data_IF_649465672684
#
_entry.id   IF_649465672684
#
_cell.length_a   1.000
_cell.length_b   1.000
_cell.length_c   1.000
_cell.angle_alpha   90.00
_cell.angle_beta   90.00
_cell.angle_gamma   90.00
#
_symmetry.space_group_name_H-M   'P 1'
#
loop_
_entity.id
_entity.type
_entity.pdbx_description
1 polymer ?
#
# COMPACT_ATOMS: atom_id res chain seq x y z
N UNK A 1 -22.13 0.99 3.52
CA UNK A 1 -21.99 -0.18 2.92
C UNK A 1 -21.17 -0.32 1.03
N UNK A 2 -20.12 -0.79 1.05
CA UNK A 2 -19.67 -0.53 -0.76
C UNK A 2 -20.53 -1.78 -1.39
N UNK A 3 -21.04 -1.62 -2.79
CA UNK A 3 -22.10 -2.43 -3.77
C UNK A 3 -20.65 -3.44 -4.62
N UNK A 4 -20.32 -4.30 -3.48
CA UNK A 4 -19.54 -5.23 -4.33
C UNK A 4 -19.54 -6.50 -4.00
N UNK A 5 -18.64 -7.37 -4.25
CA UNK A 5 -18.34 -8.73 -4.92
C UNK A 5 -16.83 -9.25 -4.66
N UNK A 6 -16.53 -10.20 -4.73
CA UNK A 6 -15.39 -11.18 -4.56
C UNK A 6 -14.93 -10.52 -6.35
N UNK A 7 -16.61 -10.24 -7.37
CA UNK A 7 -16.16 -10.74 -8.51
C UNK A 7 -15.93 -9.21 -9.23
N UNK A 8 -16.11 -8.17 -8.18
CA UNK A 8 -16.16 -6.62 -9.03
C UNK A 8 -16.93 -5.78 -8.30
N UNK A 9 -17.61 -4.25 -8.75
CA UNK A 9 -19.11 -3.73 -8.44
C UNK A 9 -20.02 -4.42 -8.98
N UNK A 10 -21.17 -4.52 -7.96
CA UNK A 10 -22.58 -4.77 -8.50
C UNK A 10 -23.11 -3.41 -9.25
N UNK A 11 -24.39 -3.96 -10.02
CA UNK A 11 -24.90 -2.52 -11.08
C UNK A 11 -26.19 -2.41 -9.92
N UNK A 12 -27.01 -1.53 -10.47
CA UNK A 12 -27.62 -0.89 -9.77
C UNK A 12 -28.99 -1.99 -9.80
N UNK A 13 -29.29 -2.18 -10.60
CA UNK A 13 -30.07 -3.74 -10.93
C UNK A 13 -29.26 -4.71 -10.03
N UNK A 14 -28.39 -5.06 -9.58
CA UNK A 14 -27.88 -6.23 -8.76
C UNK A 14 -28.14 -5.78 -7.20
N UNK A 15 -27.62 -4.46 -7.06
CA UNK A 15 -27.66 -3.74 -5.73
C UNK A 15 -29.41 -3.72 -5.29
N UNK A 16 -30.47 -4.17 -6.41
CA UNK A 16 -31.80 -4.12 -6.07
C UNK A 16 -32.26 -5.52 -5.42
N UNK A 17 -31.64 -6.38 -5.45
CA UNK A 17 -32.42 -8.27 -5.31
C UNK A 17 -30.98 -8.30 -3.96
N UNK A 18 -30.74 -7.13 -3.47
CA UNK A 18 -29.72 -7.29 -1.55
C UNK A 18 -30.48 -6.10 -0.96
N UNK A 19 -31.93 -6.62 -0.11
CA UNK A 19 -32.89 -5.85 0.49
C UNK A 19 -31.93 -4.60 1.34
N UNK A 20 -31.02 -5.31 2.74
CA UNK A 20 -29.99 -4.10 3.22
C UNK A 20 -29.59 -2.93 2.52
N UNK A 21 -28.56 -3.74 1.40
CA UNK A 21 -27.84 -2.88 0.40
C UNK A 21 -28.44 -1.77 0.00
N UNK A 22 -30.25 -2.32 -0.98
CA UNK A 22 -31.06 -1.10 -1.71
C UNK A 22 -31.43 -0.47 -0.94
N UNK A 23 -31.42 -0.63 0.07
CA UNK A 23 -32.38 0.22 0.69
C UNK A 23 -31.51 2.01 1.34
N UNK A 24 -30.14 1.11 1.64
CA UNK A 24 -28.93 2.44 1.92
C UNK A 24 -28.44 2.59 0.93
N UNK A 25 -28.50 1.83 -0.21
CA UNK A 25 -28.17 2.68 -1.35
C UNK A 25 -28.57 3.44 -1.74
N UNK A 26 -30.43 3.47 -2.51
CA UNK A 26 -31.19 4.53 -2.78
C UNK A 26 -31.34 5.78 -1.76
N UNK A 27 -30.99 5.81 -0.70
CA UNK A 27 -30.84 6.80 0.68
C UNK A 27 -29.40 7.49 -0.51
N UNK A 28 -28.23 6.94 -0.33
CA UNK A 28 -26.99 7.30 -0.88
C UNK A 28 -27.17 8.05 -1.91
N UNK A 29 -27.72 7.89 -2.43
CA UNK A 29 -27.94 8.03 -4.51
C UNK A 29 -28.86 9.12 -4.00
N UNK A 30 -29.85 9.97 -3.43
CA UNK A 30 -30.76 10.76 -3.11
C UNK A 30 -29.75 11.91 -2.82
N UNK A 31 -29.21 11.60 -1.15
CA UNK A 31 -28.12 12.57 -1.11
C UNK A 31 -27.08 13.53 -2.14
N UNK A 32 -26.42 12.27 -2.28
CA UNK A 32 -25.52 12.33 -3.41
C UNK A 32 -26.22 13.41 -4.34
N UNK A 33 -27.89 12.89 -5.08
CA UNK A 33 -28.66 13.97 -6.34
C UNK A 33 -28.43 15.10 -5.99
N UNK A 34 -29.06 15.22 -4.08
CA UNK A 34 -28.95 16.73 -3.47
C UNK A 34 -28.03 17.33 -3.39
N UNK A 35 -26.83 16.78 -2.88
CA UNK A 35 -25.58 17.48 -2.74
C UNK A 35 -24.40 17.39 -3.21
N UNK A 36 -24.19 17.02 -4.79
CA UNK A 36 -23.61 16.88 -5.63
C UNK A 36 -23.39 18.46 -6.15
N UNK A 37 -22.08 18.49 -6.72
CA UNK A 37 -21.41 20.00 -7.04
C UNK A 37 -22.41 20.22 -8.70
N UNK A 38 -22.68 21.20 -8.73
CA UNK A 38 -23.54 21.61 -10.20
C UNK A 38 -22.91 21.18 -11.41
N UNK A 39 -21.46 21.24 -11.43
CA UNK A 39 -21.30 20.65 -12.59
C UNK A 39 -20.87 19.37 -12.61
N UNK A 40 -21.33 18.30 -11.30
CA UNK A 40 -21.30 16.88 -11.22
C UNK A 40 -22.89 16.11 -11.63
N UNK A 41 -22.54 15.50 -12.80
CA UNK A 41 -23.78 15.04 -13.49
C UNK A 41 -23.88 13.26 -13.18
N UNK A 42 -22.47 12.96 -13.00
CA UNK A 42 -22.87 11.49 -12.32
C UNK A 42 -23.44 10.81 -11.38
N UNK A 43 -24.11 9.64 -11.58
CA UNK A 43 -24.69 8.62 -10.50
C UNK A 43 -23.96 8.75 -9.08
N UNK A 44 -23.83 8.39 -7.85
CA UNK A 44 -22.93 8.25 -7.03
C UNK A 44 -22.02 6.69 -7.28
N UNK A 45 -22.50 5.72 -7.64
CA UNK A 45 -22.13 4.82 -7.57
C UNK A 45 -20.94 4.63 -9.24
N UNK A 46 -20.65 5.63 -10.57
CA UNK A 46 -19.83 6.05 -11.48
C UNK A 46 -18.91 6.96 -10.41
N UNK A 47 -19.48 7.99 -9.33
CA UNK A 47 -18.56 9.10 -8.48
C UNK A 47 -18.01 7.85 -7.84
N UNK A 48 -18.00 6.92 -7.37
CA UNK A 48 -17.07 5.84 -6.08
C UNK A 48 -16.24 5.18 -6.82
N UNK A 49 -16.56 4.82 -8.36
CA UNK A 49 -15.77 3.82 -9.07
C UNK A 49 -15.18 4.88 -10.09
N UNK A 50 -14.58 6.05 -9.46
CA UNK A 50 -13.62 7.18 -10.18
C UNK A 50 -12.84 7.23 -10.95
N UNK A 51 -12.40 6.82 -12.62
CA UNK A 51 -11.52 6.46 -13.14
C UNK A 51 -11.18 4.92 -13.19
N UNK A 52 -12.37 4.27 -12.83
CA UNK A 52 -12.30 2.73 -12.41
C UNK A 52 -11.51 2.03 -11.47
N UNK A 53 -10.73 3.51 -10.57
CA UNK A 53 -10.29 2.26 -9.40
C UNK A 53 -10.19 1.74 -8.61
N UNK A 54 -11.96 1.61 -8.14
CA UNK A 54 -12.25 0.48 -7.47
C UNK A 54 -12.47 -0.90 -8.28
N UNK A 55 -12.75 -0.20 -9.63
CA UNK A 55 -12.88 -1.70 -10.11
C UNK A 55 -12.03 -2.35 -10.58
N UNK A 56 -10.69 -1.72 -10.77
CA UNK A 56 -9.42 -1.95 -11.14
C UNK A 56 -9.08 -3.24 -9.99
N UNK A 57 -9.53 -3.54 -8.51
CA UNK A 57 -9.14 -4.34 -7.56
C UNK A 57 -9.43 -5.28 -7.56
N UNK A 58 -10.27 -5.48 -8.50
CA UNK A 58 -10.92 -7.20 -8.51
C UNK A 58 -10.62 -7.66 -10.08
N UNK A 59 -10.84 -9.05 -10.32
CA UNK A 59 -11.16 -10.15 -9.15
C UNK A 59 -10.01 -9.78 -8.40
N UNK A 60 -10.26 -9.55 -6.47
CA UNK A 60 -9.02 -9.33 -5.31
C UNK A 60 -7.65 -10.15 -5.24
N UNK A 61 -6.66 -10.21 -5.74
CA UNK A 61 -5.71 -10.86 -5.19
C UNK A 61 -5.52 -11.09 -3.90
N UNK A 62 -5.14 -12.57 -3.70
CA UNK A 62 -4.94 -13.25 -2.51
C UNK A 62 -3.15 -12.82 -1.73
N UNK A 63 -2.69 -12.13 -2.36
CA UNK A 63 -1.74 -10.99 -2.13
C UNK A 63 -1.33 -10.25 -2.64
N UNK A 64 -1.33 -9.20 -1.97
CA UNK A 64 -1.06 -7.94 -2.40
C UNK A 64 0.06 -6.90 -2.11
N UNK A 65 0.74 -6.26 -2.49
CA UNK A 65 1.26 -5.18 -0.92
C UNK A 65 0.72 -3.64 -1.26
N UNK A 66 0.98 -3.06 -0.57
CA UNK A 66 0.39 -1.54 -0.48
C UNK A 66 1.04 -1.20 0.24
N UNK A 67 1.60 0.42 -0.24
CA UNK A 67 1.98 1.34 0.00
C UNK A 67 1.91 3.03 0.54
N UNK A 68 2.37 3.94 1.08
CA UNK A 68 1.85 5.12 1.64
C UNK A 68 2.17 6.10 0.18
N UNK A 69 0.93 6.93 -0.60
CA UNK A 69 1.11 8.06 -1.21
C UNK A 69 1.82 9.11 -0.91
N UNK A 70 1.34 8.91 0.49
CA UNK A 70 1.71 10.50 1.59
C UNK A 70 2.57 10.05 2.55
N UNK A 71 3.09 10.99 2.85
CA UNK A 71 4.01 11.56 4.31
C UNK A 71 5.22 11.59 4.01
N UNK A 72 6.00 12.04 5.09
CA UNK A 72 7.70 11.56 5.45
C UNK A 72 8.35 10.86 5.30
N UNK A 73 7.48 9.41 5.67
CA UNK A 73 8.39 8.73 6.02
C UNK A 73 7.41 7.24 5.11
N UNK A 74 7.89 6.69 3.95
CA UNK A 74 7.55 5.41 3.48
C UNK A 74 7.06 4.30 4.40
N UNK A 75 5.91 3.77 4.13
CA UNK A 75 5.23 2.38 4.91
C UNK A 75 4.96 1.38 3.57
N UNK A 76 5.17 0.50 3.77
CA UNK A 76 4.68 -0.71 3.09
C UNK A 76 4.44 -2.15 3.62
N UNK A 77 3.53 -2.25 3.37
CA UNK A 77 2.62 -3.36 4.27
C UNK A 77 2.12 -4.93 3.21
N UNK A 78 2.41 -6.07 3.67
CA UNK A 78 1.63 -7.31 2.32
C UNK A 78 0.23 -7.20 3.38
N UNK A 79 -0.79 -7.56 2.39
CA UNK A 79 -2.65 -7.12 2.55
C UNK A 79 -2.69 -9.01 1.76
N UNK A 80 -3.14 -9.96 3.06
CA UNK A 80 -3.28 -10.82 2.58
C UNK A 80 -5.17 -11.07 2.89
N UNK A 81 -5.55 -10.53 3.44
CA UNK A 81 -6.92 -10.29 3.66
C UNK A 81 -7.93 -10.34 2.34
N UNK A 82 -8.47 -11.15 2.24
CA UNK A 82 -9.34 -11.47 0.29
C UNK A 82 -10.39 -10.18 0.53
N UNK A 83 -11.31 -9.52 1.10
CA UNK A 83 -12.08 -8.72 0.82
C UNK A 83 -11.30 -7.36 1.08
N UNK A 84 -9.95 -6.90 1.39
CA UNK A 84 -9.93 -5.59 2.09
C UNK A 84 -9.61 -4.65 0.46
N UNK A 85 -10.61 -3.70 0.85
CA UNK A 85 -10.14 -2.77 -0.30
C UNK A 85 -9.45 -1.42 0.25
N UNK A 86 -8.95 -1.14 -1.08
CA UNK A 86 -7.74 -0.22 -0.80
C UNK A 86 -7.94 1.31 -0.99
N UNK A 87 -7.84 1.93 -0.54
CA UNK A 87 -8.22 3.59 -0.49
C UNK A 87 -7.12 4.23 -1.38
N UNK A 88 -7.54 5.59 -2.04
CA UNK A 88 -6.76 6.11 -3.54
C UNK A 88 -5.28 6.83 -2.26
N UNK A 89 -5.48 6.83 -1.55
CA UNK A 89 -4.08 7.47 -0.43
C UNK A 89 -3.25 6.51 -0.18
N UNK A 90 -3.26 5.43 -0.84
CA UNK A 90 -2.65 4.08 -0.73
C UNK A 90 -1.92 3.93 -2.04
N UNK A 91 -0.85 3.58 -2.95
CA UNK A 91 -0.64 2.75 -4.00
C UNK A 91 -0.95 1.07 -3.52
N UNK A 92 -1.02 0.26 -4.37
CA UNK A 92 -0.89 -1.38 -4.11
C UNK A 92 -0.65 -1.94 -5.93
N UNK A 93 -0.13 -3.38 -5.36
CA UNK A 93 -0.31 -4.05 -7.07
C UNK A 93 -0.29 -5.66 -6.22
N UNK A 94 -0.84 -6.28 -6.72
CA UNK A 94 -0.69 -7.96 -6.76
C UNK A 94 0.44 -8.41 -6.89
N UNK A 95 0.93 -9.23 -6.32
CA UNK A 95 2.64 -10.01 -6.42
C UNK A 95 1.57 -11.46 -6.44
N UNK A 96 3.03 -12.39 -7.27
CA UNK A 96 2.50 -13.59 -8.01
C UNK A 96 3.20 -14.54 -6.60
N UNK A 97 4.49 -14.24 -5.34
CA UNK A 97 5.13 -14.99 -4.65
C UNK A 97 4.99 -14.25 -3.60
N UNK A 98 5.19 -14.95 -2.41
CA UNK A 98 4.95 -14.19 -1.20
C UNK A 98 6.49 -13.72 -1.19
N UNK A 99 7.73 -14.72 -1.34
CA UNK A 99 8.94 -14.13 -0.85
C UNK A 99 9.22 -12.85 -2.09
N UNK A 100 8.51 -12.34 -3.23
CA UNK A 100 8.15 -11.39 -3.63
C UNK A 100 7.75 -10.13 -2.66
N UNK A 101 6.60 -10.35 -1.63
CA UNK A 101 6.04 -9.35 -1.43
C UNK A 101 7.18 -8.93 -0.36
N UNK A 102 7.73 -9.65 0.49
CA UNK A 102 8.52 -9.30 1.78
C UNK A 102 10.01 -8.88 0.81
N UNK A 103 10.67 -9.15 -0.47
CA UNK A 103 11.40 -8.04 -0.77
C UNK A 103 10.82 -7.03 -1.29
N UNK A 104 10.20 -7.21 -1.64
CA UNK A 104 9.32 -5.31 -2.36
C UNK A 104 9.25 -4.46 -0.72
N UNK A 105 8.46 -5.65 0.41
CA UNK A 105 8.36 -4.51 1.23
C UNK A 105 9.61 -4.30 2.27
N UNK A 106 10.69 -5.18 2.33
CA UNK A 106 11.91 -4.93 2.68
C UNK A 106 12.48 -3.39 2.02
N UNK A 107 12.49 -3.58 0.65
CA UNK A 107 13.27 -2.43 -0.30
C UNK A 107 12.28 -0.90 0.53
N UNK A 108 10.85 -1.23 0.24
CA UNK A 108 9.89 -0.12 0.43
C UNK A 108 9.93 0.70 1.79
N UNK A 109 10.05 -0.05 2.76
CA UNK A 109 10.34 0.12 4.34
C UNK A 109 11.91 0.40 4.57
N UNK A 110 12.65 0.73 3.86
CA UNK A 110 14.64 0.55 4.33
C UNK A 110 14.66 2.29 4.07
N UNK A 111 15.28 2.13 5.01
CA UNK A 111 16.07 3.93 5.20
C UNK A 111 17.31 4.58 3.61
N UNK A 112 17.65 3.13 3.03
CA UNK A 112 18.52 3.52 1.46
C UNK A 112 17.31 4.19 0.84
N UNK A 113 16.30 3.57 0.46
CA UNK A 113 15.17 3.82 -0.40
C UNK A 113 14.67 5.20 -0.45
N UNK A 114 14.46 5.50 1.03
CA UNK A 114 14.12 6.74 1.61
C UNK A 114 14.44 7.87 1.29
N UNK A 115 15.45 7.44 1.50
CA UNK A 115 16.98 8.70 1.38
C UNK A 115 16.72 8.88 -0.05
N UNK A 116 16.74 7.99 -1.19
CA UNK A 116 16.69 8.31 -2.52
C UNK A 116 15.64 8.93 -3.64
N UNK A 117 14.19 8.60 -2.26
CA UNK A 117 12.89 8.90 -3.16
C UNK A 117 12.41 10.11 -2.17
N UNK A 118 13.29 10.90 -1.20
CA UNK A 118 12.90 12.18 -0.43
C UNK A 118 13.14 13.08 -1.42
N UNK A 119 14.17 13.55 -2.01
CA UNK A 119 14.18 14.36 -2.47
C UNK A 119 13.43 14.71 -4.21
N UNK A 120 12.70 13.29 -4.65
CA UNK A 120 11.53 13.29 -5.36
C UNK A 120 10.50 13.62 -5.05
N UNK A 121 10.12 13.98 -3.53
CA UNK A 121 8.69 14.45 -3.16
C UNK A 121 8.28 15.73 -3.58
N UNK A 122 6.79 16.30 -3.91
CA UNK A 122 6.40 17.12 -4.05
C UNK A 122 6.56 18.17 -2.58
N UNK A 123 7.50 19.19 -2.71
CA UNK A 123 7.51 19.87 -1.64
C UNK A 123 6.55 20.80 -1.57
N UNK A 124 5.21 21.16 -0.37
CA UNK A 124 4.52 21.95 -0.45
C UNK A 124 4.48 23.20 0.99
N UNK A 125 3.71 23.86 1.09
CA UNK A 125 4.00 24.92 2.47
C UNK A 125 4.45 24.66 3.28
N UNK A 126 4.67 23.14 3.81
CA UNK A 126 4.76 22.90 5.12
C UNK A 126 5.98 21.70 5.10
N UNK A 127 6.43 21.85 3.99
CA UNK A 127 7.79 20.26 3.68
C UNK A 127 7.35 19.71 2.58
N UNK A 128 7.64 18.44 2.65
CA UNK A 128 7.58 17.16 1.76
C UNK A 128 5.68 16.79 2.33
N UNK A 129 5.42 16.23 1.01
CA UNK A 129 3.85 15.60 1.36
C UNK A 129 3.61 14.27 0.54
N UNK A 130 4.14 14.39 -0.86
CA UNK A 130 3.81 13.16 -1.19
C UNK A 130 4.57 12.28 -1.79
N UNK A 131 4.78 11.39 -2.04
CA UNK A 131 5.70 10.39 -2.67
C UNK A 131 5.04 9.95 -3.87
N UNK A 132 3.94 10.22 -4.28
CA UNK A 132 3.39 9.63 -5.35
C UNK A 132 3.88 8.08 -6.21
N UNK A 133 4.11 8.10 -7.06
CA UNK A 133 4.92 6.80 -7.83
C UNK A 133 6.60 7.01 -8.00
N UNK A 134 6.83 8.44 -7.24
CA UNK A 134 8.06 8.43 -7.94
C UNK A 134 9.16 7.56 -7.04
N UNK A 135 8.61 6.71 -6.00
CA UNK A 135 8.87 5.14 -5.77
C UNK A 135 10.01 4.59 -6.64
N UNK A 136 9.36 4.69 -7.94
CA UNK A 136 9.87 3.73 -8.64
C UNK A 136 11.07 4.34 -9.57
N UNK A 137 11.25 5.58 -9.28
CA UNK A 137 11.95 6.25 -9.78
C UNK A 137 13.39 6.30 -9.85
N UNK A 138 13.89 5.38 -8.18
CA UNK A 138 14.99 4.93 -7.85
C UNK A 138 14.48 3.84 -8.19
N UNK A 139 15.74 3.38 -9.56
CA UNK A 139 15.80 1.85 -9.39
C UNK A 139 15.98 0.84 -9.14
N UNK A 140 15.24 -0.39 -8.80
CA UNK A 140 15.45 -1.82 -8.19
C UNK A 140 15.48 -2.70 -8.95
N UNK A 141 15.50 -3.90 -9.39
CA UNK A 141 15.28 -4.91 -9.91
C UNK A 141 13.90 -5.71 -9.69
N UNK A 142 13.36 -6.48 -10.44
CA UNK A 142 12.42 -6.81 -10.49
C UNK A 142 12.61 -8.29 -9.43
N UNK A 143 11.79 -8.80 -8.50
CA UNK A 143 12.42 -10.35 -7.39
C UNK A 143 12.39 -11.35 -9.04
N UNK A 144 13.52 -12.08 -8.05
CA UNK A 144 14.22 -13.48 -8.90
C UNK A 144 14.86 -13.49 -8.05
N UNK A 145 14.06 -15.38 -8.07
CA UNK A 145 14.66 -15.96 -7.14
C UNK A 145 15.80 -17.03 -7.50
N UNK A 146 16.67 -16.37 -8.47
CA UNK A 146 18.18 -17.49 -8.74
C UNK A 146 18.70 -16.02 -7.56
N UNK A 147 18.74 -15.00 -7.81
CA UNK A 147 19.97 -13.90 -7.29
C UNK A 147 19.46 -13.67 -5.63
N UNK A 148 20.57 -14.41 -5.25
CA UNK A 148 21.21 -14.76 -3.99
C UNK A 148 20.56 -13.70 -2.60
N UNK A 149 21.15 -12.15 -3.34
CA UNK A 149 20.58 -11.24 -3.08
C UNK A 149 19.19 -10.81 -2.83
N UNK A 150 18.41 -10.92 -3.54
CA UNK A 150 16.69 -11.18 -3.93
C UNK A 150 16.12 -12.11 -2.48
N UNK A 151 16.70 -13.28 -2.02
CA UNK A 151 15.99 -14.41 -1.75
C UNK A 151 16.55 -14.00 0.05
N UNK A 152 17.60 -13.19 -0.21
CA UNK A 152 18.39 -12.90 1.11
C UNK A 152 17.23 -11.61 1.82
N UNK A 153 16.98 -10.46 0.97
CA UNK A 153 16.70 -9.54 1.00
C UNK A 153 14.62 -10.31 1.63
N UNK A 154 14.30 -11.00 0.57
CA UNK A 154 12.77 -11.85 1.13
C UNK A 154 12.68 -12.30 2.21
N UNK A 155 14.05 -13.08 2.80
CA UNK A 155 13.91 -13.50 4.14
C UNK A 155 14.30 -12.46 5.20
N UNK A 156 14.96 -11.70 4.95
CA UNK A 156 15.04 -10.22 5.93
C UNK A 156 13.62 -9.66 5.85
N UNK A 157 13.18 -9.71 4.89
CA UNK A 157 11.67 -8.80 4.86
C UNK A 157 10.43 -10.02 5.71
N UNK A 158 10.27 -11.19 5.78
CA UNK A 158 9.54 -12.19 6.48
C UNK A 158 10.15 -11.74 7.95
N UNK A 159 11.34 -11.88 8.57
CA UNK A 159 11.69 -11.86 9.69
C UNK A 159 11.15 -10.19 10.45
N UNK A 160 11.60 -9.40 9.63
CA UNK A 160 11.28 -8.12 10.10
C UNK A 160 9.52 -8.23 10.39
N UNK A 161 8.84 -8.60 9.15
CA UNK A 161 7.67 -8.73 9.30
C UNK A 161 6.80 -9.59 11.12
N UNK A 162 7.77 -10.93 11.03
CA UNK A 162 7.44 -11.65 12.26
C UNK A 162 7.93 -10.67 13.30
N UNK A 163 9.21 -10.40 13.25
CA UNK A 163 9.38 -9.54 14.25
C UNK A 163 8.43 -8.44 14.98
N UNK A 164 7.92 -7.53 13.58
CA UNK A 164 7.25 -6.15 13.78
C UNK A 164 5.93 -6.81 14.92
N UNK A 165 5.79 -8.14 14.60
CA UNK A 165 4.29 -8.63 14.79
C UNK A 165 4.17 -8.97 16.62
N UNK A 166 5.52 -8.87 16.69
CA UNK A 166 5.72 -9.74 18.25
C UNK A 166 5.73 -7.81 19.38
N UNK A 167 5.27 -7.02 18.92
CA UNK A 167 5.60 -5.49 19.29
C UNK A 167 4.01 -5.31 20.22
N UNK A 168 3.97 -5.29 21.10
CA UNK A 168 2.83 -4.69 21.63
C UNK A 168 2.29 -3.10 21.84
N UNK A 169 1.65 -2.82 20.55
CA UNK A 169 1.33 -1.60 20.07
C UNK A 169 -0.34 -1.20 20.81
N UNK A 170 -0.97 -2.07 21.44
CA UNK A 170 -2.62 -1.77 21.87
C UNK A 170 -2.15 -0.55 22.94
N UNK A 171 -1.24 -0.44 23.60
CA UNK A 171 -1.06 0.58 24.85
C UNK A 171 -0.49 2.50 24.45
N UNK A 172 -0.69 2.68 22.74
CA UNK A 172 -0.15 3.84 21.68
C UNK A 172 -1.70 4.20 21.92
N UNK A 173 -1.43 5.71 21.42
CA UNK A 173 -2.63 6.21 21.05
C UNK A 173 -2.40 6.98 19.60
N UNK A 174 -1.29 6.97 19.49
CA UNK A 174 -0.34 7.55 17.60
C UNK A 174 -0.10 6.58 17.09
N UNK A 175 -0.19 6.22 15.94
CA UNK A 175 0.86 5.34 15.04
C UNK A 175 2.05 5.75 14.84
N UNK A 176 2.42 7.09 14.90
CA UNK A 176 3.59 7.53 15.17
C UNK A 176 4.52 6.62 16.91
N UNK A 177 4.04 6.61 17.20
CA UNK A 177 4.83 5.90 18.53
C UNK A 177 4.44 4.55 18.34
N UNK A 178 3.17 3.74 17.58
CA UNK A 178 3.99 2.39 17.09
C UNK A 178 4.60 2.20 16.41
N UNK A 179 4.91 2.87 15.50
CA UNK A 179 5.99 2.77 14.26
C UNK A 179 7.37 2.91 15.21
N UNK A 180 7.31 3.74 15.87
CA UNK A 180 8.66 3.78 16.87
C UNK A 180 9.27 2.75 17.41
N UNK A 181 8.04 2.47 18.46
CA UNK A 181 8.43 1.15 19.19
C UNK A 181 9.26 -0.59 18.09
N UNK A 182 7.90 -0.34 16.85
CA UNK A 182 8.47 -1.25 15.87
C UNK A 182 9.61 -1.00 15.44
N UNK A 183 9.98 -0.06 15.02
CA UNK A 183 11.38 0.19 14.92
C UNK A 183 12.70 0.17 15.49
N UNK A 184 12.54 0.22 17.20
CA UNK A 184 13.16 0.36 17.90
C UNK A 184 13.68 -1.23 18.50
N UNK A 185 12.85 -2.05 18.05
CA UNK A 185 12.36 -3.46 18.32
C UNK A 185 13.61 -3.84 16.87
N UNK A 186 13.03 -3.68 15.71
CA UNK A 186 13.97 -3.76 14.56
C UNK A 186 15.33 -4.10 14.76
N UNK A 187 16.06 -2.14 15.43
CA UNK A 187 17.32 -2.08 15.38
C UNK A 187 17.60 -2.54 16.62
N UNK A 188 17.00 -2.78 17.63
CA UNK A 188 18.15 -3.99 18.61
C UNK A 188 17.99 -5.22 18.21
N UNK A 189 17.10 -5.92 17.43
CA UNK A 189 17.37 -7.06 17.08
C UNK A 189 18.33 -7.07 15.93
N UNK A 190 18.77 -5.82 15.21
CA UNK A 190 19.97 -5.92 14.10
C UNK A 190 19.14 -6.42 12.88
N UNK A 191 17.77 -6.38 13.04
CA UNK A 191 17.19 -6.86 11.51
C UNK A 191 17.49 -5.52 10.78
N UNK A 192 17.09 -4.62 11.39
CA UNK A 192 17.00 -3.19 10.50
C UNK A 192 18.40 -2.96 9.75
N UNK A 193 19.79 -3.30 10.46
CA UNK A 193 20.74 -3.08 10.05
C UNK A 193 20.91 -3.84 8.77
N UNK A 194 20.52 -5.05 8.80
CA UNK A 194 21.02 -6.03 7.95
C UNK A 194 20.46 -5.80 6.53
N UNK A 195 18.96 -5.46 6.60
CA UNK A 195 17.95 -4.68 5.84
C UNK A 195 18.62 -3.39 5.11
N UNK A 196 19.44 -2.50 5.57
CA UNK A 196 19.71 -1.40 5.40
C UNK A 196 21.11 -1.70 4.31
N UNK A 197 21.63 -2.90 4.45
CA UNK A 197 23.21 -3.57 4.08
C UNK A 197 22.73 -3.39 2.92
N UNK A 198 21.73 -5.12 3.16
CA UNK A 198 21.29 -5.76 1.33
C UNK A 198 20.88 -4.68 0.38
N UNK A 199 19.80 -3.63 0.99
CA UNK A 199 19.03 -3.02 0.13
C UNK A 199 20.14 -1.85 -0.38
N UNK A 200 21.10 -1.26 0.15
CA UNK A 200 22.41 -0.29 -0.22
C UNK A 200 23.18 -1.45 -1.47
N UNK A 201 23.04 -2.71 -0.92
CA UNK A 201 24.09 -3.24 -1.82
C UNK A 201 23.13 -3.30 -3.37
N UNK A 202 22.16 -3.51 -3.17
CA UNK A 202 21.32 -3.60 -4.56
C UNK A 202 21.10 -2.56 -5.33
N UNK A 203 20.73 -1.40 -4.46
CA UNK A 203 20.41 0.27 -5.65
C UNK A 203 22.00 0.34 -5.77
N UNK A 204 23.12 0.11 -5.08
CA UNK A 204 24.50 0.54 -5.94
C UNK A 204 24.79 -0.36 -7.45
N UNK A 205 24.60 -1.95 -7.02
CA UNK A 205 24.68 -2.62 -7.80
C UNK A 205 23.58 -2.65 -9.36
N UNK A 206 22.65 -1.73 -9.10
CA UNK A 206 21.53 -1.47 -9.93
C UNK A 206 21.99 0.30 -10.92
N UNK A 207 22.61 0.89 -9.93
CA UNK A 207 22.78 1.96 -10.47
C UNK A 207 24.60 1.74 -11.13
N UNK A 208 24.56 0.92 -10.96
CA UNK A 208 26.11 0.40 -11.90
C UNK A 208 25.82 -0.13 -13.45
N UNK A 209 24.72 -0.50 -13.84
CA UNK A 209 24.51 -1.04 -14.55
C UNK A 209 23.82 -0.42 -15.80
N UNK A 210 23.49 1.14 -15.65
CA UNK A 210 23.43 1.99 -16.28
C UNK A 210 24.56 2.87 -17.17
#
# INVERSE_FOLDING_TARGET
>A
MLPVTDKGILTSDEIEFHDGLSAWWSTAEESWAKYKAKSESRPFLERLDHHGQLAAQFPIAPVRIAFTKTGTVLAAAIIREPDAIIDHSLYWMPVMVEAEAHYLTAILNSAPLLSEVKPLQAIGLYGARHFDKNVFAVPFPTYDNRQSLHVDLATLGKEAEEAAATVDVSGVRRFQAARRLIREHLAETGIEARIVEAVTQLLLATASQE
#
